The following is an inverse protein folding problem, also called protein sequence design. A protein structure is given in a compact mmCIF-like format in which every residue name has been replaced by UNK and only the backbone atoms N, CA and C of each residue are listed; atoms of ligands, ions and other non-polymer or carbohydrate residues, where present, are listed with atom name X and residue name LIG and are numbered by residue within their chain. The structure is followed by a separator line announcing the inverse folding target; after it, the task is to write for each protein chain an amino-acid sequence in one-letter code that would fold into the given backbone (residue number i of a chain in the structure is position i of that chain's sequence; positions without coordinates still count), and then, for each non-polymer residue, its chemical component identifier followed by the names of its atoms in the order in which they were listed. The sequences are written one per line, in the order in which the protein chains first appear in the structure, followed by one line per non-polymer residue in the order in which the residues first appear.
data_IF_647904966128
#
_entry.id   IF_647904966128
#
_cell.length_a   1.000
_cell.length_b   1.000
_cell.length_c   1.000
_cell.angle_alpha   90.00
_cell.angle_beta   90.00
_cell.angle_gamma   90.00
#
_symmetry.space_group_name_H-M   'P 1'
#
loop_
_entity.id
_entity.type
_entity.pdbx_description
1 polymer ?
#
# COMPACT_ATOMS: atom_id res chain seq x y z
N UNK A 1 -18.79 -10.88 -17.23
CA UNK A 1 -17.99 -11.61 -16.43
C UNK A 1 -18.17 -11.43 -15.38
N UNK A 2 -18.82 -12.58 -14.25
CA UNK A 2 -19.05 -12.46 -12.90
C UNK A 2 -18.19 -12.38 -12.06
N UNK A 3 -18.47 -11.43 -11.11
CA UNK A 3 -17.33 -11.11 -9.83
C UNK A 3 -18.55 -12.26 -8.99
N UNK A 4 -17.21 -13.03 -8.42
CA UNK A 4 -17.47 -13.73 -7.22
C UNK A 4 -17.65 -13.25 -5.89
N UNK A 5 -18.87 -12.64 -5.78
CA UNK A 5 -19.46 -12.18 -4.27
C UNK A 5 -19.48 -13.26 -3.14
N UNK A 6 -19.62 -14.00 -3.43
CA UNK A 6 -19.41 -15.42 -2.31
C UNK A 6 -17.83 -15.48 -1.89
N UNK A 7 -17.53 -15.17 -0.76
CA UNK A 7 -16.44 -15.82 0.06
C UNK A 7 -14.90 -15.21 -0.36
N UNK A 8 -14.61 -14.55 0.54
CA UNK A 8 -13.07 -14.50 0.71
C UNK A 8 -12.31 -15.67 0.77
N UNK A 9 -12.47 -16.76 0.41
CA UNK A 9 -11.93 -18.49 0.23
C UNK A 9 -11.58 -18.33 -1.55
N UNK A 10 -10.50 -18.26 -2.22
CA UNK A 10 -10.18 -19.05 -2.78
C UNK A 10 -9.16 -18.14 -4.17
N UNK A 11 -8.33 -17.64 -3.78
CA UNK A 11 -6.57 -18.19 -4.34
C UNK A 11 -5.98 -18.85 -3.18
N UNK A 12 -6.52 -19.70 -2.50
CA UNK A 12 -5.83 -19.91 -1.48
C UNK A 12 -4.88 -20.93 -1.51
N UNK A 13 -3.78 -21.55 -1.87
CA UNK A 13 -2.79 -22.62 -1.87
C UNK A 13 -1.54 -21.37 -2.07
N UNK A 14 -1.66 -20.79 -3.42
CA UNK A 14 -0.38 -19.85 -3.97
C UNK A 14 0.10 -18.85 -3.33
N UNK A 15 -1.19 -18.02 -2.69
CA UNK A 15 -1.18 -16.73 -1.91
C UNK A 15 -0.85 -16.79 -0.36
N UNK A 16 -0.75 -18.27 -0.06
CA UNK A 16 -0.28 -18.93 1.02
C UNK A 16 0.80 -19.56 1.16
N UNK A 17 1.47 -19.61 0.23
CA UNK A 17 3.06 -19.98 0.29
C UNK A 17 3.66 -19.03 0.34
N UNK A 18 2.88 -17.81 -0.46
CA UNK A 18 3.86 -16.39 -0.58
C UNK A 18 3.54 -15.77 0.62
N UNK A 19 3.20 -15.80 1.56
CA UNK A 19 2.63 -15.06 2.86
C UNK A 19 3.36 -15.91 3.94
N UNK A 20 3.04 -17.13 3.65
CA UNK A 20 4.49 -18.40 4.59
C UNK A 20 5.73 -17.86 4.67
N UNK A 21 6.21 -17.78 3.47
CA UNK A 21 7.37 -17.15 2.88
C UNK A 21 7.97 -15.69 3.72
N UNK A 22 6.47 -14.88 3.61
CA UNK A 22 6.54 -13.58 4.29
C UNK A 22 7.05 -13.68 5.65
N UNK A 23 6.42 -14.86 6.27
CA UNK A 23 6.21 -14.82 7.95
C UNK A 23 7.42 -15.38 8.30
N UNK A 24 8.04 -16.50 7.59
CA UNK A 24 9.31 -17.12 8.00
C UNK A 24 10.44 -16.11 7.94
N UNK A 25 10.71 -15.47 6.95
CA UNK A 25 11.41 -14.65 6.94
C UNK A 25 11.30 -13.21 7.90
N UNK A 26 10.22 -12.79 8.33
CA UNK A 26 9.56 -12.11 9.15
C UNK A 26 10.48 -12.37 10.64
N UNK A 27 9.85 -13.42 10.88
CA UNK A 27 10.58 -13.89 11.84
C UNK A 27 12.29 -14.56 11.94
N UNK A 28 12.87 -15.18 11.08
CA UNK A 28 14.37 -15.18 10.74
C UNK A 28 14.76 -13.74 11.06
N UNK A 29 14.39 -12.74 11.04
CA UNK A 29 14.57 -11.23 10.99
C UNK A 29 14.87 -10.74 12.40
N UNK A 30 13.54 -11.31 13.15
CA UNK A 30 13.49 -10.95 14.40
C UNK A 30 14.83 -11.92 15.23
N UNK A 31 14.84 -13.00 14.83
CA UNK A 31 15.48 -13.77 15.59
C UNK A 31 17.21 -13.62 15.31
N UNK A 32 17.71 -13.01 14.37
CA UNK A 32 18.84 -12.70 13.80
C UNK A 32 19.44 -11.48 14.62
N UNK A 33 18.23 -10.78 15.14
CA UNK A 33 18.30 -9.12 16.26
C UNK A 33 19.27 -9.63 17.26
N UNK A 34 19.31 -10.95 17.48
CA UNK A 34 20.69 -11.45 18.61
C UNK A 34 19.92 -10.93 20.14
N UNK A 35 21.48 -9.92 20.61
CA UNK A 35 21.06 -9.15 22.12
C UNK A 35 20.27 -7.93 21.74
N UNK A 36 19.37 -8.20 22.65
CA UNK A 36 18.38 -6.58 22.82
C UNK A 36 19.06 -5.45 23.45
N UNK A 37 19.06 -4.09 22.16
CA UNK A 37 19.75 -3.56 22.68
C UNK A 37 19.12 -2.31 22.84
N UNK A 38 18.72 -1.48 23.93
CA UNK A 38 17.95 -0.35 24.13
C UNK A 38 18.22 1.12 22.93
N UNK A 39 17.35 1.81 22.70
CA UNK A 39 17.33 3.33 22.26
C UNK A 39 16.52 4.00 22.64
N UNK A 40 16.66 5.36 22.44
CA UNK A 40 16.04 6.43 23.05
C UNK A 40 15.30 6.65 22.07
N UNK A 41 14.15 6.72 21.74
CA UNK A 41 13.54 7.35 21.31
C UNK A 41 12.60 8.94 22.11
N UNK A 42 12.85 10.15 21.76
CA UNK A 42 12.39 11.03 21.80
C UNK A 42 10.86 11.47 21.38
N UNK A 43 9.79 11.07 21.62
CA UNK A 43 8.90 11.92 20.59
C UNK A 43 8.05 13.27 20.96
N UNK A 44 8.03 13.91 20.17
CA UNK A 44 7.53 15.29 20.06
C UNK A 44 5.98 15.14 19.47
N UNK A 45 5.05 15.32 20.18
CA UNK A 45 4.28 15.86 20.06
C UNK A 45 2.63 15.83 21.30
N UNK A 46 1.81 15.87 20.68
CA UNK A 46 0.73 15.70 22.10
C UNK A 46 0.40 14.63 22.85
N UNK A 47 0.55 14.18 23.76
CA UNK A 47 -0.16 15.23 25.10
C UNK A 47 0.81 16.00 25.46
N UNK A 48 2.05 15.73 25.39
CA UNK A 48 3.70 16.23 25.43
C UNK A 48 4.43 15.73 25.39
N UNK A 49 6.12 16.24 25.14
CA UNK A 49 6.94 16.05 24.38
C UNK A 49 7.48 14.52 26.09
N UNK A 50 8.04 13.60 24.80
CA UNK A 50 8.28 12.23 25.96
C UNK A 50 9.40 11.56 25.69
N UNK A 51 10.10 10.91 26.19
CA UNK A 51 11.15 10.19 25.97
C UNK A 51 11.23 8.62 26.55
N UNK A 52 10.74 7.71 25.39
CA UNK A 52 10.92 6.36 25.44
C UNK A 52 12.36 5.43 25.18
N UNK A 53 12.13 4.38 26.14
CA UNK A 53 13.30 3.71 25.97
C UNK A 53 12.83 2.43 25.34
N UNK A 54 12.96 2.28 23.59
CA UNK A 54 12.60 0.98 22.88
C UNK A 54 13.75 -0.18 23.17
N UNK A 55 13.03 -1.13 22.26
CA UNK A 55 14.85 -1.85 21.76
C UNK A 55 14.86 -1.77 19.92
N UNK A 56 15.91 -1.62 19.77
CA UNK A 56 16.02 -1.46 18.72
C UNK A 56 15.95 -2.81 17.86
N UNK A 57 15.94 -2.52 16.45
CA UNK A 57 14.98 -3.55 15.21
C UNK A 57 14.22 -4.40 15.59
N UNK A 58 13.64 -4.25 17.04
CA UNK A 58 11.98 -4.65 17.41
C UNK A 58 11.78 -3.67 17.63
N UNK A 59 11.43 -2.67 18.24
CA UNK A 59 10.48 -2.10 18.47
C UNK A 59 10.15 -0.81 17.22
N UNK A 60 8.68 -0.92 17.21
CA UNK A 60 7.84 0.01 16.07
C UNK A 60 7.44 1.32 16.37
N UNK A 61 7.63 2.37 15.45
CA UNK A 61 6.30 3.68 16.04
C UNK A 61 5.16 3.04 16.38
N UNK A 62 4.75 2.33 16.46
CA UNK A 62 2.95 1.82 17.07
C UNK A 62 3.27 1.45 18.15
N UNK A 63 4.67 0.78 18.33
CA UNK A 63 4.52 0.53 19.90
C UNK A 63 4.72 1.65 20.73
N UNK A 64 5.41 2.65 19.72
CA UNK A 64 5.83 3.84 20.74
C UNK A 64 4.24 4.64 20.93
N UNK A 65 3.43 4.66 20.18
CA UNK A 65 2.40 5.00 20.12
C UNK A 65 1.32 5.08 20.94
N UNK A 66 1.19 3.18 21.33
CA UNK A 66 1.11 2.25 22.23
C UNK A 66 0.95 2.75 24.15
N UNK A 67 2.68 3.33 23.92
CA UNK A 67 2.61 3.99 25.12
C UNK A 67 2.65 5.26 25.25
N UNK A 68 2.26 5.79 24.51
CA UNK A 68 1.38 7.49 24.48
C UNK A 68 0.04 7.37 24.64
N UNK A 69 -0.92 6.40 24.45
CA UNK A 69 -2.27 6.25 24.29
C UNK A 69 -2.86 5.35 23.14
N UNK A 70 -3.61 4.46 23.43
CA UNK A 70 -4.51 3.89 22.12
C UNK A 70 -4.81 4.94 21.00
N UNK A 71 -5.58 6.41 21.66
CA UNK A 71 -5.92 6.75 20.07
C UNK A 71 -4.51 7.17 18.73
N UNK A 72 -2.99 7.14 19.79
CA UNK A 72 -2.50 8.26 18.51
C UNK A 72 -2.20 6.47 17.87
N UNK A 73 -2.26 5.10 18.17
CA UNK A 73 -2.25 3.99 17.41
C UNK A 73 -3.35 3.89 16.26
N UNK A 74 -4.47 4.36 16.54
CA UNK A 74 -5.95 4.28 16.10
C UNK A 74 -5.50 5.27 14.97
N UNK A 75 -5.07 6.37 14.92
CA UNK A 75 -5.05 7.93 14.32
C UNK A 75 -3.68 8.39 13.31
N UNK A 76 -2.88 7.79 13.62
CA UNK A 76 -1.57 8.08 13.06
C UNK A 76 -1.31 7.21 11.88
N UNK A 77 -1.32 8.27 10.51
CA UNK A 77 -1.08 7.55 9.57
C UNK A 77 0.33 6.55 8.82
N UNK A 78 1.42 7.49 9.16
CA UNK A 78 2.73 7.36 9.44
C UNK A 78 3.75 7.84 10.77
N UNK A 79 4.94 7.49 10.80
CA UNK A 79 5.73 8.23 11.82
C UNK A 79 6.87 9.18 10.79
N UNK A 80 7.24 10.62 11.63
CA UNK A 80 8.29 11.04 10.94
C UNK A 80 9.33 10.70 11.96
N UNK A 81 11.00 10.38 11.44
CA UNK A 81 11.92 10.49 12.30
C UNK A 81 12.86 11.83 11.94
N UNK A 82 13.71 12.06 12.75
CA UNK A 82 14.21 13.28 13.02
C UNK A 82 13.92 14.59 12.14
N UNK A 83 12.53 14.94 12.02
CA UNK A 83 11.85 15.56 11.33
C UNK A 83 12.38 15.32 9.98
N UNK A 84 12.46 14.79 9.10
CA UNK A 84 13.09 14.68 7.65
C UNK A 84 12.16 13.09 7.25
N UNK A 85 12.71 11.85 7.79
CA UNK A 85 12.57 11.07 7.17
C UNK A 85 10.91 10.10 7.90
N UNK A 86 10.24 9.96 6.42
CA UNK A 86 9.27 9.13 6.60
C UNK A 86 9.05 7.72 7.07
N UNK A 87 8.33 7.18 8.16
CA UNK A 87 8.40 6.11 8.28
C UNK A 87 7.71 5.27 8.48
N UNK A 88 6.83 3.65 8.15
CA UNK A 88 5.83 2.79 8.54
C UNK A 88 6.06 2.76 9.78
N UNK A 89 4.72 2.70 10.44
CA UNK A 89 4.26 2.63 11.78
C UNK A 89 4.66 1.12 12.13
N UNK A 90 4.59 0.29 11.48
CA UNK A 90 5.52 -1.27 11.70
C UNK A 90 6.72 -1.43 11.59
N UNK A 91 7.70 -0.47 10.62
CA UNK A 91 8.63 -0.91 10.26
C UNK A 91 9.37 -0.78 11.70
N UNK A 92 10.53 -1.77 12.06
CA UNK A 92 11.30 -1.04 13.25
C UNK A 92 12.46 -0.34 13.38
N UNK A 93 12.13 0.39 14.52
CA UNK A 93 13.52 1.72 14.57
C UNK A 93 14.79 0.84 14.56
N UNK A 94 15.80 1.75 14.39
CA UNK A 94 16.93 1.14 13.92
C UNK A 94 18.09 1.51 15.23
N UNK A 95 17.78 3.23 15.14
CA UNK A 95 18.87 3.92 16.36
C UNK A 95 18.12 4.60 17.06
N UNK A 96 18.49 5.58 17.95
CA UNK A 96 17.65 6.31 18.41
C UNK A 96 17.49 7.62 18.18
N UNK A 97 16.23 7.86 18.11
CA UNK A 97 16.06 9.09 17.22
C UNK A 97 14.49 9.94 17.75
N UNK A 98 14.35 11.06 16.83
CA UNK A 98 13.43 12.05 17.61
C UNK A 98 12.06 11.50 16.50
N UNK A 99 10.85 11.05 17.08
CA UNK A 99 9.47 10.98 16.62
C UNK A 99 8.39 11.58 16.38
N UNK A 100 7.87 12.08 15.61
CA UNK A 100 6.27 12.64 15.18
C UNK A 100 5.37 11.67 15.13
N UNK A 101 3.91 11.26 15.66
CA UNK A 101 3.20 10.63 14.79
C UNK A 101 2.35 11.75 13.86
N UNK A 102 2.05 11.93 12.56
CA UNK A 102 1.84 12.33 11.79
C UNK A 102 0.42 11.51 11.14
N UNK A 103 -0.90 12.64 11.48
CA UNK A 103 -2.08 12.30 10.93
C UNK A 103 -2.90 13.00 10.13
N UNK A 104 -4.01 12.72 9.48
CA UNK A 104 -4.49 13.60 8.26
C UNK A 104 -5.38 14.94 8.74
N UNK A 105 -4.98 15.20 9.95
CA UNK A 105 -5.81 16.47 10.62
C UNK A 105 -4.94 17.52 10.79
N UNK A 106 -3.38 17.18 10.85
CA UNK A 106 -2.15 17.81 10.79
C UNK A 106 -2.30 19.24 10.03
N UNK A 107 -1.64 20.34 10.05
CA UNK A 107 -1.51 21.46 9.50
C UNK A 107 -1.83 20.97 8.00
N UNK A 108 -0.32 20.25 8.16
CA UNK A 108 0.55 19.83 6.65
C UNK A 108 0.66 18.50 6.85
N UNK A 109 -0.80 17.85 6.05
CA UNK A 109 -1.21 16.30 6.05
C UNK A 109 -0.69 15.64 4.81
N UNK A 110 0.38 16.59 3.84
CA UNK A 110 1.21 16.21 2.55
C UNK A 110 1.50 15.00 2.62
N UNK A 111 2.39 14.54 3.97
CA UNK A 111 3.12 13.21 3.74
C UNK A 111 2.16 12.48 4.33
N UNK A 112 1.04 12.37 4.78
CA UNK A 112 0.21 11.68 5.55
C UNK A 112 -0.93 10.77 4.11
N UNK A 113 -1.36 12.12 3.38
CA UNK A 113 -2.07 12.05 2.56
C UNK A 113 -1.18 10.96 1.11
N UNK A 114 -0.12 11.19 0.95
CA UNK A 114 0.84 10.72 -0.09
C UNK A 114 0.83 9.18 0.51
N UNK A 115 0.96 8.96 1.49
CA UNK A 115 0.87 7.23 1.84
C UNK A 115 -0.30 6.56 2.10
N UNK A 116 -1.79 7.43 2.27
CA UNK A 116 -3.03 6.74 2.21
C UNK A 116 -3.37 6.40 1.12
N UNK A 117 -2.78 7.62 0.12
CA UNK A 117 -3.06 6.83 -1.39
C UNK A 117 -2.31 5.64 -2.08
N UNK A 118 -1.55 5.97 -1.66
CA UNK A 118 -0.49 4.60 -2.01
C UNK A 118 -1.15 3.43 -1.08
N UNK A 119 -1.16 3.41 -0.42
CA UNK A 119 -1.73 2.04 0.41
C UNK A 119 -3.57 2.17 0.12
N UNK A 120 -3.78 2.88 -0.60
CA UNK A 120 -5.35 2.95 -1.18
C UNK A 120 -4.97 2.05 -2.43
N UNK A 121 -3.84 2.33 -3.19
CA UNK A 121 -3.51 1.49 -4.05
C UNK A 121 -3.54 0.12 -4.35
N UNK A 122 -2.55 -0.05 -2.58
CA UNK A 122 -2.16 -1.46 -2.32
C UNK A 122 -3.30 -2.16 -2.17
N UNK A 123 -4.22 -1.49 -1.28
CA UNK A 123 -5.56 -2.46 -1.07
C UNK A 123 -6.62 -2.55 -2.20
N UNK A 124 -6.24 -1.73 -3.18
CA UNK A 124 -7.10 -2.20 -4.27
C UNK A 124 -6.85 -3.59 -5.11
N UNK A 125 -5.12 -3.45 -5.24
CA UNK A 125 -4.27 -4.75 -5.12
C UNK A 125 -5.13 -5.79 -4.57
N UNK A 126 -5.03 -5.87 -3.41
CA UNK A 126 -5.52 -7.15 -2.42
C UNK A 126 -7.20 -6.99 -2.69
N UNK A 127 -8.17 -6.29 -2.81
CA UNK A 127 -9.35 -6.54 -3.68
C UNK A 127 -9.67 -7.22 -5.04
N UNK A 128 -8.79 -6.52 -5.71
CA UNK A 128 -8.98 -7.39 -6.97
C UNK A 128 -8.71 -8.56 -7.30
N UNK A 129 -7.25 -9.15 -6.72
CA UNK A 129 -7.10 -10.26 -6.10
C UNK A 129 -7.72 -11.60 -5.35
N UNK A 130 -8.72 -10.84 -4.74
CA UNK A 130 -9.54 -11.31 -3.89
C UNK A 130 -11.38 -11.71 -4.50
N UNK A 131 -11.42 -10.74 -5.61
CA UNK A 131 -12.75 -10.48 -6.31
C UNK A 131 -12.85 -10.92 -7.43
N UNK A 132 -12.04 -11.50 -8.49
CA UNK A 132 -12.10 -12.63 -9.49
C UNK A 132 -11.51 -13.71 -9.53
N UNK A 133 -12.29 -14.57 -10.19
CA UNK A 133 -12.29 -15.63 -10.33
C UNK A 133 -10.89 -15.98 -11.25
N UNK A 134 -10.22 -17.58 -10.33
CA UNK A 134 -9.11 -17.68 -11.33
C UNK A 134 -9.13 -17.95 -12.91
N UNK A 135 -10.06 -18.33 -13.11
CA UNK A 135 -10.68 -18.25 -14.83
C UNK A 135 -10.37 -16.96 -15.72
N UNK A 136 -10.42 -15.89 -14.65
CA UNK A 136 -10.12 -14.81 -15.15
C UNK A 136 -8.68 -14.13 -15.82
N UNK A 137 -7.88 -15.21 -15.28
CA UNK A 137 -6.37 -15.08 -15.27
C UNK A 137 -6.05 -13.63 -15.09
N UNK A 138 -6.34 -12.58 -13.96
CA UNK A 138 -6.20 -11.78 -13.43
C UNK A 138 -4.39 -11.91 -12.87
N UNK A 139 -3.68 -10.64 -13.33
CA UNK A 139 -2.73 -10.36 -12.95
C UNK A 139 -2.30 -9.17 -12.65
N UNK A 140 -1.84 -8.69 -10.90
CA UNK A 140 -1.66 -7.34 -10.92
C UNK A 140 -0.35 -6.99 -11.21
N UNK A 141 -0.37 -6.01 -11.82
CA UNK A 141 0.75 -5.26 -12.49
C UNK A 141 1.92 -4.05 -11.66
N UNK A 142 1.26 -3.24 -11.78
CA UNK A 142 1.54 -1.95 -10.60
C UNK A 142 0.90 -1.29 -10.39
N UNK A 143 1.46 -0.10 -9.62
CA UNK A 143 0.92 1.14 -9.65
C UNK A 143 1.71 1.98 -9.33
N UNK A 144 1.44 3.34 -9.86
CA UNK A 144 2.40 4.41 -9.68
C UNK A 144 2.82 4.76 -8.53
N UNK A 145 3.64 5.71 -8.82
CA UNK A 145 3.79 7.15 -7.17
C UNK A 145 2.52 7.71 -7.41
N UNK A 146 1.96 7.74 -6.18
CA UNK A 146 0.53 8.93 -5.90
C UNK A 146 0.42 9.79 -6.65
N UNK A 147 0.19 10.14 -7.25
CA UNK A 147 -0.38 11.97 -7.40
C UNK A 147 -1.46 12.18 -7.18
N UNK A 148 -1.59 12.83 -6.11
CA UNK A 148 -2.90 13.32 -5.27
C UNK A 148 -3.49 14.33 -6.41
N UNK A 149 -2.79 15.25 -7.00
CA UNK A 149 -3.46 16.21 -7.78
C UNK A 149 -4.50 15.44 -9.19
N UNK A 150 -4.50 14.03 -9.56
CA UNK A 150 -5.03 13.45 -10.22
C UNK A 150 -6.25 13.65 -9.42
N UNK A 151 -6.53 13.52 -9.20
CA UNK A 151 -8.02 12.72 -7.92
C UNK A 151 -8.22 11.69 -7.69
N UNK A 152 -7.43 10.59 -7.92
CA UNK A 152 -7.94 9.00 -8.35
C UNK A 152 -6.65 8.35 -7.98
N UNK A 153 -6.50 6.87 -6.89
CA UNK A 153 -5.71 6.46 -6.81
C UNK A 153 -5.78 5.01 -8.00
N UNK A 154 -4.44 4.54 -8.10
CA UNK A 154 -4.94 3.39 -9.58
C UNK A 154 -4.32 2.47 -8.70
N UNK A 155 -4.55 1.37 -9.57
CA UNK A 155 -3.70 -0.18 -9.76
C UNK A 155 -3.70 -0.44 -11.05
N UNK A 156 -2.82 -0.86 -11.66
CA UNK A 156 -2.40 -1.31 -12.83
C UNK A 156 -2.70 -3.21 -13.04
N UNK A 157 -3.42 -3.65 -13.67
CA UNK A 157 -3.83 -5.02 -13.90
C UNK A 157 -3.66 -5.22 -15.38
N UNK A 158 -3.59 -6.28 -15.62
CA UNK A 158 -3.89 -7.50 -16.86
C UNK A 158 -4.31 -8.58 -16.38
N UNK A 159 -5.49 -8.70 -17.59
CA UNK A 159 -6.60 -9.98 -17.68
C UNK A 159 -6.08 -10.66 -19.01
N UNK A 160 -6.53 -11.91 -19.17
CA UNK A 160 -6.75 -12.77 -20.00
C UNK A 160 -7.42 -12.33 -21.31
N UNK A 161 -8.58 -12.38 -20.65
CA UNK A 161 -9.79 -11.42 -21.52
C UNK A 161 -9.57 -10.20 -22.48
N UNK A 162 -9.65 -10.11 -23.68
CA UNK A 162 -9.23 -8.73 -24.00
C UNK A 162 -11.08 -7.73 -23.55
N UNK A 163 -11.77 -7.94 -23.64
CA UNK A 163 -12.68 -6.88 -23.40
C UNK A 163 -13.11 -6.84 -22.30
N UNK A 164 -12.62 -6.51 -21.36
CA UNK A 164 -13.31 -6.20 -19.79
C UNK A 164 -14.03 -4.80 -19.90
N UNK A 165 -15.55 -4.58 -19.45
CA UNK A 165 -16.21 -3.16 -19.16
C UNK A 165 -16.85 -3.41 -18.57
N UNK A 166 -16.61 -3.41 -17.15
CA UNK A 166 -16.80 -2.70 -15.37
C UNK A 166 -18.53 -1.93 -15.87
N UNK A 167 -19.18 -2.93 -15.21
CA UNK A 167 -20.39 -2.70 -15.59
C UNK A 167 -20.89 -1.96 -13.69
N UNK A 168 -21.52 -0.60 -13.66
CA UNK A 168 -21.97 0.31 -12.23
C UNK A 168 -22.17 -1.37 -11.09
N UNK A 169 -22.72 -1.91 -11.41
CA UNK A 169 -23.11 -2.90 -9.67
C UNK A 169 -21.43 -3.81 -9.69
N UNK A 170 -20.62 -4.18 -10.86
CA UNK A 170 -19.33 -4.41 -10.33
C UNK A 170 -18.30 -3.66 -9.51
N UNK A 171 -18.65 -2.19 -10.04
CA UNK A 171 -17.41 -1.35 -9.60
C UNK A 171 -18.17 -1.21 -8.00
N UNK A 172 -19.11 -1.50 -7.86
CA UNK A 172 -20.11 -1.04 -6.47
C UNK A 172 -19.54 -2.17 -5.93
N UNK A 173 -19.63 -3.64 -6.51
CA UNK A 173 -19.04 -4.32 -5.55
C UNK A 173 -17.45 -4.46 -5.07
N UNK A 174 -16.75 -3.85 -5.82
CA UNK A 174 -15.29 -3.92 -5.41
C UNK A 174 -15.54 -2.98 -4.45
N UNK A 175 -16.21 -1.86 -4.40
CA UNK A 175 -16.26 -0.43 -3.73
C UNK A 175 -16.63 -1.44 -2.28
N UNK A 176 -17.63 -2.25 -2.47
CA UNK A 176 -17.81 -2.67 -1.11
C UNK A 176 -16.91 -3.58 -0.09
N UNK A 177 -16.12 -4.38 -0.93
CA UNK A 177 -14.95 -5.12 -0.92
C UNK A 177 -14.34 -4.00 -0.18
N UNK A 178 -13.98 -3.10 -1.02
CA UNK A 178 -12.76 -2.06 0.03
C UNK A 178 -13.43 -1.48 1.12
N UNK A 179 -14.35 -1.25 1.54
CA UNK A 179 -15.20 -1.63 2.78
C UNK A 179 -15.12 -2.20 3.84
N UNK A 180 -15.52 -3.45 3.39
CA UNK A 180 -15.22 -4.41 4.10
C UNK A 180 -14.22 -4.75 4.75
N UNK A 181 -12.88 -4.84 3.47
CA UNK A 181 -11.52 -4.54 4.17
C UNK A 181 -10.62 -3.82 5.10
N UNK A 182 -11.79 -2.23 4.92
CA UNK A 182 -11.01 -1.41 6.19
C UNK A 182 -11.75 -1.75 7.47
N UNK A 183 -13.10 -2.23 7.42
CA UNK A 183 -13.48 -3.14 8.49
C UNK A 183 -13.12 -4.03 9.53
N UNK A 184 -12.21 -5.08 8.76
CA UNK A 184 -11.44 -5.99 9.39
C UNK A 184 -10.17 -5.14 10.40
N UNK A 185 -9.66 -3.96 9.84
CA UNK A 185 -8.64 -3.29 10.44
C UNK A 185 -7.41 -4.10 10.67
N UNK A 186 -7.21 -4.39 9.36
CA UNK A 186 -5.95 -5.63 9.55
C UNK A 186 -4.75 -4.42 9.60
N UNK A 187 -3.64 -5.42 9.97
CA UNK A 187 -2.05 -4.63 10.02
C UNK A 187 -1.66 -4.72 8.16
N UNK A 188 -1.52 -3.58 8.14
CA UNK A 188 0.00 -3.40 6.72
C UNK A 188 1.09 -3.18 7.08
N UNK A 189 1.79 -5.07 6.89
CA UNK A 189 3.30 -5.29 7.31
C UNK A 189 4.11 -4.85 6.32
N UNK A 190 5.35 -4.56 6.76
CA UNK A 190 6.46 -4.06 5.73
C UNK A 190 7.87 -5.16 5.86
N UNK A 191 8.09 -5.88 5.09
CA UNK A 191 9.38 -6.07 4.81
C UNK A 191 10.48 -5.92 3.70
N UNK A 192 12.06 -6.43 4.07
CA UNK A 192 12.92 -5.73 3.40
C UNK A 192 13.58 -7.41 3.16
N UNK A 193 13.23 -7.53 1.86
CA UNK A 193 13.95 -9.27 1.29
C UNK A 193 14.73 -9.11 0.25
N UNK A 194 15.37 -10.54 0.17
CA UNK A 194 16.45 -10.30 -0.75
C UNK A 194 15.88 -10.66 -2.61
N UNK A 195 16.03 -10.38 -3.10
CA UNK A 195 16.21 -10.26 -4.63
C UNK A 195 15.84 -11.95 -4.92
N UNK A 196 16.16 -12.53 -4.54
CA UNK A 196 15.89 -14.14 -4.71
C UNK A 196 14.58 -14.86 -3.67
N UNK A 197 14.51 -14.22 -2.36
CA UNK A 197 13.38 -14.80 -1.98
C UNK A 197 11.76 -13.94 -2.57
N UNK A 198 12.21 -13.11 -2.96
CA UNK A 198 11.12 -12.23 -3.39
C UNK A 198 10.49 -12.47 -5.26
N UNK A 199 11.57 -13.33 -5.86
CA UNK A 199 11.14 -14.04 -7.08
C UNK A 199 10.33 -14.86 -6.43
N UNK A 200 11.17 -15.81 -5.61
CA UNK A 200 10.22 -16.74 -4.69
C UNK A 200 8.42 -16.46 -4.39
N UNK A 201 8.45 -15.49 -3.82
CA UNK A 201 7.23 -15.31 -3.75
C UNK A 201 6.45 -14.57 -4.07
N UNK A 202 6.68 -14.13 -5.38
CA UNK A 202 5.99 -13.71 -6.42
C UNK A 202 6.04 -14.63 -8.07
N UNK A 203 6.44 -15.96 -7.79
CA UNK A 203 6.73 -17.09 -8.51
C UNK A 203 5.74 -16.97 -9.82
N UNK A 204 4.36 -16.79 -9.50
CA UNK A 204 3.09 -16.84 -9.99
C UNK A 204 2.65 -15.69 -11.23
N UNK A 205 3.07 -14.38 -10.61
CA UNK A 205 3.42 -13.22 -10.95
C UNK A 205 4.51 -12.87 -11.87
N UNK A 206 4.12 -13.30 -13.35
CA UNK A 206 5.43 -12.96 -14.44
C UNK A 206 5.48 -11.64 -14.67
N UNK A 207 4.99 -10.37 -14.32
CA UNK A 207 5.39 -9.25 -13.92
C UNK A 207 6.00 -8.56 -12.95
N UNK A 208 5.31 -9.33 -11.74
CA UNK A 208 6.23 -8.92 -10.78
C UNK A 208 7.47 -9.46 -10.73
N UNK A 209 8.09 -10.89 -11.23
CA UNK A 209 8.97 -11.69 -11.47
C UNK A 209 9.89 -10.45 -12.34
N UNK A 210 9.35 -10.32 -13.37
CA UNK A 210 10.23 -9.00 -14.69
C UNK A 210 10.59 -7.92 -14.08
N UNK A 211 10.19 -7.37 -13.17
CA UNK A 211 10.48 -5.90 -11.95
C UNK A 211 10.97 -6.00 -11.34
N UNK A 212 11.42 -7.33 -10.20
CA UNK A 212 12.32 -7.22 -8.91
C UNK A 212 13.86 -6.99 -9.32
N UNK A 213 14.24 -7.47 -10.35
CA UNK A 213 15.77 -7.43 -10.58
C UNK A 213 16.16 -5.64 -10.89
N UNK A 214 15.07 -5.38 -11.72
CA UNK A 214 15.25 -3.38 -11.63
C UNK A 214 15.07 -3.21 -10.04
N UNK A 215 14.17 -3.37 -9.55
CA UNK A 215 13.91 -2.57 -8.57
C UNK A 215 14.78 -3.13 -7.20
N UNK A 216 15.48 -4.09 -7.19
CA UNK A 216 16.69 -4.57 -6.07
C UNK A 216 17.70 -3.56 -6.41
N UNK A 217 18.24 -3.80 -7.74
CA UNK A 217 19.56 -2.93 -8.65
C UNK A 217 19.49 -1.60 -7.81
N UNK A 218 18.08 -0.58 -7.82
CA UNK A 218 18.00 0.44 -7.40
C UNK A 218 17.69 0.62 -5.79
N UNK A 219 18.14 -0.61 -4.65
CA UNK A 219 17.61 -0.72 -3.56
C UNK A 219 19.23 -1.57 -2.85
N UNK A 220 20.45 -1.64 -3.04
CA UNK A 220 21.10 -2.32 -2.80
C UNK A 220 20.79 -3.94 -2.81
N UNK A 221 20.02 -4.60 -3.52
CA UNK A 221 19.88 -5.93 -3.67
C UNK A 221 18.58 -6.15 -3.12
N UNK A 222 18.12 -5.28 -2.56
CA UNK A 222 16.54 -5.34 -1.56
C UNK A 222 15.28 -5.39 -2.22
N UNK A 223 14.39 -5.82 -1.93
CA UNK A 223 13.06 -5.59 -2.60
C UNK A 223 12.02 -5.47 -1.00
N UNK A 224 11.32 -4.49 -1.17
CA UNK A 224 10.64 -3.95 -0.29
C UNK A 224 8.82 -4.85 -0.54
N UNK A 225 8.20 -5.05 0.43
CA UNK A 225 7.45 -6.03 0.36
C UNK A 225 6.45 -5.55 1.35
N UNK A 226 5.20 -5.60 1.26
CA UNK A 226 4.04 -5.19 1.99
C UNK A 226 2.88 -6.04 1.67
N UNK A 227 2.60 -6.73 3.16
CA UNK A 227 1.49 -7.75 3.02
C UNK A 227 0.38 -6.95 3.90
N UNK A 228 -1.03 -7.52 3.55
CA UNK A 228 -2.12 -7.38 4.19
C UNK A 228 -2.93 -8.50 4.11
N UNK A 229 -3.41 -9.11 5.54
CA UNK A 229 -3.32 -10.33 5.00
C UNK A 229 -3.18 -11.50 4.13
N UNK A 230 -3.49 -12.22 3.40
CA UNK A 230 -3.11 -13.53 2.45
C UNK A 230 -2.33 -12.37 1.25
N UNK A 231 -2.59 -11.23 1.00
CA UNK A 231 -1.95 -10.59 -0.45
C UNK A 231 -0.37 -9.75 0.29
N UNK A 232 0.08 -10.01 -1.24
CA UNK A 232 1.36 -9.31 -1.01
C UNK A 232 1.82 -8.52 -2.32
N UNK A 233 2.23 -7.72 -2.05
CA UNK A 233 2.91 -6.19 -3.34
C UNK A 233 3.91 -5.96 -3.32
N UNK A 234 4.56 -5.64 -4.17
CA UNK A 234 6.25 -4.34 -4.02
C UNK A 234 5.99 -3.23 -3.79
N UNK A 235 6.26 -2.66 -3.18
CA UNK A 235 6.40 -1.20 -3.01
C UNK A 235 7.76 -0.24 -2.42
N UNK A 236 7.85 1.08 -2.83
CA UNK A 236 8.77 1.47 -2.26
C UNK A 236 8.35 1.78 -0.42
N UNK A 237 6.83 2.13 -0.24
CA UNK A 237 6.20 2.66 0.76
C UNK A 237 6.92 4.22 0.88
N UNK A 238 6.33 4.89 2.40
CA UNK A 238 5.96 3.84 3.44
C UNK A 238 4.60 4.14 2.53
N UNK A 239 3.62 2.81 3.79
CA UNK A 239 2.87 3.13 3.47
C UNK A 239 1.70 3.31 5.41
N UNK A 240 0.18 3.35 5.31
CA UNK A 240 -0.49 3.17 6.89
C UNK A 240 -0.36 2.18 7.26
N UNK A 241 -0.49 2.13 8.70
CA UNK A 241 -0.21 1.19 9.61
C UNK A 241 -0.91 0.40 9.68
N UNK A 242 -2.50 0.41 9.19
CA UNK A 242 -3.52 -0.70 9.06
C UNK A 242 -4.73 -0.05 8.20
N UNK A 243 -5.70 -1.00 8.14
CA UNK A 243 -6.83 -0.91 6.65
C UNK A 243 -7.57 0.03 7.32
N UNK A 244 -7.99 -0.19 8.51
CA UNK A 244 -8.94 0.85 9.58
C UNK A 244 -9.01 2.32 9.30
N UNK A 245 -7.78 2.92 8.48
CA UNK A 245 -7.54 4.35 8.54
C UNK A 245 -8.35 4.64 6.89
N UNK A 246 -8.82 3.49 6.40
CA UNK A 246 -9.58 3.75 4.77
C UNK A 246 -10.91 3.80 5.38
N UNK A 247 -11.57 5.11 5.09
CA UNK A 247 -12.64 5.50 5.16
C UNK A 247 -14.01 5.00 3.97
N UNK A 248 -14.82 6.67 3.62
CA UNK A 248 -15.24 6.09 2.81
C UNK A 248 -14.76 5.78 1.40
N UNK A 249 -15.20 5.16 0.70
CA UNK A 249 -13.92 5.04 -0.41
C UNK A 249 -14.86 4.31 -1.79
N UNK A 250 -15.14 4.44 -2.70
CA UNK A 250 -15.38 4.15 -4.08
C UNK A 250 -14.91 3.99 -5.29
N UNK A 251 -14.83 2.71 -5.90
CA UNK A 251 -13.79 2.53 -7.16
C UNK A 251 -14.97 3.00 -8.48
N UNK A 252 -14.23 3.76 -9.09
CA UNK A 252 -14.91 4.67 -10.13
C UNK A 252 -14.46 4.56 -11.61
N UNK A 253 -14.03 3.58 -11.94
CA UNK A 253 -14.19 2.99 -13.30
C UNK A 253 -12.37 2.25 -13.25
N UNK A 254 -12.23 1.16 -14.56
CA UNK A 254 -11.10 1.23 -14.91
C UNK A 254 -11.34 1.06 -17.07
N UNK A 255 -10.31 1.39 -16.96
CA UNK A 255 -9.60 1.91 -18.27
C UNK A 255 -8.56 0.94 -18.92
N UNK A 256 -9.27 0.42 -20.16
CA UNK A 256 -8.29 -0.04 -20.78
C UNK A 256 -6.89 1.13 -21.31
N UNK A 257 -5.84 0.44 -21.08
CA UNK A 257 -4.85 1.05 -21.49
C UNK A 257 -4.00 0.62 -21.96
N UNK A 258 -2.99 0.72 -23.17
CA UNK A 258 -2.56 0.25 -24.05
C UNK A 258 -0.99 0.02 -23.88
N UNK A 259 -0.15 -0.50 -23.88
CA UNK A 259 1.16 -1.17 -23.70
C UNK A 259 1.55 -0.23 -24.91
N UNK A 260 2.65 0.17 -24.75
CA UNK A 260 3.32 0.94 -25.73
C UNK A 260 4.62 0.02 -26.41
N UNK A 261 4.63 -1.27 -26.11
CA UNK A 261 5.81 -2.02 -26.36
C UNK A 261 4.67 -3.27 -26.94
N UNK A 262 3.71 -3.24 -27.45
CA UNK A 262 2.79 -4.51 -28.83
C UNK A 262 2.66 -5.54 -28.58
N UNK A 263 3.47 -6.07 -27.16
CA UNK A 263 3.02 -7.27 -26.64
C UNK A 263 1.81 -7.97 -26.00
N UNK A 264 0.29 -7.41 -26.34
CA UNK A 264 -0.64 -7.42 -26.73
C UNK A 264 -1.18 -8.05 -25.55
N UNK A 265 -1.09 -7.86 -24.43
CA UNK A 265 -2.11 -7.95 -23.11
C UNK A 265 -2.59 -6.69 -22.83
N UNK A 266 -3.90 -6.67 -22.92
CA UNK A 266 -4.85 -5.63 -22.33
C UNK A 266 -4.55 -5.73 -20.76
N UNK A 267 -4.09 -4.24 -20.71
CA UNK A 267 -4.00 -3.67 -19.78
C UNK A 267 -5.21 -3.00 -19.35
N UNK A 268 -5.67 -2.85 -17.75
CA UNK A 268 -6.74 -2.16 -17.33
C UNK A 268 -6.16 -1.21 -16.17
N UNK A 269 -6.56 -0.26 -16.51
CA UNK A 269 -6.26 1.24 -14.84
C UNK A 269 -7.11 0.74 -14.02
N UNK A 270 -7.28 0.05 -12.86
CA UNK A 270 -8.49 0.45 -12.07
C UNK A 270 -8.16 1.53 -11.28
N UNK A 271 -9.32 2.74 -11.01
CA UNK A 271 -9.04 3.61 -10.20
C UNK A 271 -10.49 3.79 -9.60
N UNK A 272 -10.19 4.78 -7.93
CA UNK A 272 -11.37 5.02 -7.41
C UNK A 272 -10.54 6.29 -6.23
N UNK A 273 -11.55 6.45 -5.83
CA UNK A 273 -11.64 8.16 -4.85
C UNK A 273 -11.71 7.05 -3.49
N UNK A 274 -10.52 7.71 -2.52
CA UNK A 274 -10.66 7.25 -0.82
C UNK A 274 -11.03 8.50 0.39
N UNK A 275 -11.27 8.52 1.09
CA UNK A 275 -11.27 9.43 2.37
C UNK A 275 -10.57 8.83 3.52
N UNK A 276 -9.58 9.26 4.06
CA UNK A 276 -9.00 8.66 5.55
C UNK A 276 -10.75 8.49 6.80
N UNK A 277 -10.66 7.38 7.42
CA UNK A 277 -11.69 7.41 8.17
C UNK A 277 -11.65 8.94 9.24
N UNK A 278 -10.83 9.16 9.38
CA UNK A 278 -10.71 10.33 10.09
C UNK A 278 -11.70 11.88 9.40
N UNK A 279 -11.85 11.83 8.42
CA UNK A 279 -12.51 13.03 7.63
C UNK A 279 -14.14 12.58 7.02
N UNK A 280 -14.46 13.77 7.36
CA UNK A 280 -16.18 13.38 6.92
C UNK A 280 -16.56 14.79 6.19
N UNK A 281 -17.28 14.13 4.89
CA UNK A 281 -17.39 15.15 3.97
C UNK A 281 -18.60 15.01 3.66
N UNK A 282 -19.40 16.37 3.70
CA UNK A 282 -20.96 15.75 3.14
C UNK A 282 -21.18 15.02 1.57
N UNK A 283 -22.10 14.56 1.45
CA UNK A 283 -22.68 13.72 0.21
C UNK A 283 -22.02 14.42 -1.37
N UNK A 284 -22.63 15.55 -1.44
CA UNK A 284 -22.45 16.77 -2.29
C UNK A 284 -20.59 16.76 -3.08
N UNK A 285 -20.17 17.24 -1.87
CA UNK A 285 -18.55 17.45 -2.00
C UNK A 285 -17.84 15.85 -2.20
N UNK A 286 -18.27 14.90 -1.71
CA UNK A 286 -18.25 13.44 -2.11
C UNK A 286 -18.22 13.42 -3.37
N UNK A 287 -19.58 13.49 -4.09
CA UNK A 287 -19.90 12.81 -5.34
C UNK A 287 -18.93 13.76 -6.45
N UNK A 288 -18.37 14.95 -5.92
CA UNK A 288 -17.49 15.98 -7.66
C UNK A 288 -15.88 15.28 -7.30
N UNK A 289 -15.81 14.48 -5.83
CA UNK A 289 -14.73 13.55 -6.06
C UNK A 289 -14.72 12.75 -6.92
N UNK A 290 -15.78 11.43 -6.12
CA UNK A 290 -16.30 10.54 -7.36
C UNK A 290 -15.83 11.09 -8.72
N UNK A 291 -16.83 11.64 -8.87
CA UNK A 291 -16.85 12.23 -10.54
C UNK A 291 -15.51 12.62 -11.27
N UNK A 292 -14.66 13.21 -10.51
CA UNK A 292 -13.42 14.05 -10.93
C UNK A 292 -12.37 12.58 -10.95
N UNK A 293 -12.88 11.28 -10.31
CA UNK A 293 -11.72 10.30 -10.25
C UNK A 293 -12.60 9.06 -11.21
N UNK A 294 -13.48 9.37 -12.09
CA UNK A 294 -14.12 8.94 -13.28
C UNK A 294 -12.89 8.75 -14.80
N UNK A 295 -11.95 10.20 -14.42
CA UNK A 295 -11.11 10.45 -15.62
C UNK A 295 -10.25 9.95 -15.10
N UNK A 296 -9.57 9.20 -16.53
CA UNK A 296 -8.30 8.48 -16.75
C UNK A 296 -7.20 9.28 -15.94
N UNK A 297 -6.54 8.86 -14.97
CA UNK A 297 -5.67 9.35 -14.36
C UNK A 297 -4.41 9.07 -14.97
N UNK A 298 -3.84 10.35 -15.33
CA UNK A 298 -1.91 10.61 -16.30
C UNK A 298 -1.30 10.40 -15.47
N UNK A 299 -0.89 9.68 -14.26
CA UNK A 299 0.36 8.94 -13.40
C UNK A 299 1.05 8.25 -14.38
N UNK A 300 2.17 7.86 -14.64
CA UNK A 300 2.96 6.73 -14.97
C UNK A 300 2.50 6.09 -15.83
N UNK A 301 2.42 5.48 -16.99
CA UNK A 301 1.89 4.46 -17.46
C UNK A 301 2.52 3.22 -17.55
N UNK A 302 2.56 1.37 -17.44
CA UNK A 302 3.50 0.51 -17.70
C UNK A 302 4.00 0.46 -18.81
N UNK A 303 5.25 0.43 -18.42
CA UNK A 303 6.31 0.97 -19.33
C UNK A 303 6.62 1.89 -20.02
N UNK A 304 6.22 2.77 -19.26
CA UNK A 304 7.06 4.01 -19.83
C UNK A 304 8.63 4.17 -19.34
N UNK A 305 9.68 4.69 -20.05
CA UNK A 305 10.68 4.70 -19.23
C UNK A 305 10.88 5.50 -18.34
N UNK A 306 11.53 5.21 -16.84
CA UNK A 306 12.59 6.27 -16.27
C UNK A 306 12.81 7.42 -16.75
N UNK A 307 11.98 8.49 -16.35
CA UNK A 307 12.68 9.93 -16.50
C UNK A 307 13.58 10.30 -15.13
N UNK A 308 14.38 9.99 -15.07
CA UNK A 308 15.63 10.15 -13.99
C UNK A 308 15.11 11.44 -13.54
N UNK A 309 15.05 11.33 -12.12
CA UNK A 309 14.58 12.61 -11.24
C UNK A 309 15.78 13.52 -11.21
N UNK A 310 15.87 14.15 -12.33
CA UNK A 310 17.17 15.46 -11.91
C UNK A 310 16.02 16.94 -11.39
N UNK A 311 14.43 16.92 -11.38
CA UNK A 311 13.96 17.91 -11.35
C UNK A 311 13.59 17.96 -10.03
N UNK A 312 13.60 17.40 -8.51
CA UNK A 312 13.05 17.78 -7.59
C UNK A 312 13.94 17.93 -6.35
N UNK A 313 14.71 19.11 -6.44
CA UNK A 313 15.61 19.70 -5.66
C UNK A 313 15.32 20.97 -5.32
N UNK A 314 14.36 21.52 -6.05
CA UNK A 314 14.29 23.20 -5.83
C UNK A 314 12.46 23.69 -5.76
N UNK A 315 11.97 23.15 -4.68
CA UNK A 315 10.71 24.06 -4.34
C UNK A 315 9.71 23.28 -3.02
#
# INVERSE_FOLDING_TARGET
MSLNIEHFSVSSQVSTKASELFSEEQRRQRENVGRIEKIEVRYLGLPNDTTLIMNRELSTPYDCARHIGEKYCRQSALALLDNKTPWDMRRPLRDSCTLQLLNFTSPEPHLANKVFWRSCSFLLGAVLQASFKPEAGLYLHSFPKPNIKSGSFVHDIVLAQEHWNPTVPELRALSIEMIKLSQKDLPIERLDVSSDLAVEMFSDNPFKREQIPSVAAGNNGQVTVYRVGDHLDISKGPMMGSTGLLGRCTISAAHPIRDANEKAKFFYRMQGVALPAALRIGHFAYNVLENRSRKLNSAKLPNEPFEDAVAEQVA
#
